data_IF_571162582747
#
_entry.id   IF_571162582747
#
_cell.length_a   1.000
_cell.length_b   1.000
_cell.length_c   1.000
_cell.angle_alpha   90.00
_cell.angle_beta   90.00
_cell.angle_gamma   90.00
#
_symmetry.space_group_name_H-M   'P 1'
#
loop_
_entity.id
_entity.type
_entity.pdbx_description
1 polymer ?
#
# COMPACT_ATOMS: atom_id res chain seq x y z
N UNK A 1 -17.87 16.60 -16.33
CA UNK A 1 -18.49 15.40 -15.13
C UNK A 1 -19.29 14.24 -16.01
N UNK A 2 -19.88 14.21 -17.15
CA UNK A 2 -21.12 13.11 -18.16
C UNK A 2 -19.83 12.24 -18.69
N UNK A 3 -19.01 11.95 -18.12
CA UNK A 3 -17.78 11.11 -19.24
C UNK A 3 -17.35 10.10 -18.80
N UNK A 4 -17.72 8.85 -18.09
CA UNK A 4 -17.22 7.76 -17.85
C UNK A 4 -18.27 6.62 -18.07
N UNK A 5 -19.56 6.80 -18.58
CA UNK A 5 -20.32 5.90 -19.01
C UNK A 5 -19.90 5.09 -20.29
N UNK A 6 -18.49 5.39 -21.29
CA UNK A 6 -17.96 5.05 -22.24
C UNK A 6 -16.62 4.95 -21.51
N UNK A 7 -16.20 4.82 -20.48
CA UNK A 7 -14.66 4.40 -20.66
C UNK A 7 -13.98 3.62 -20.99
N UNK A 8 -14.57 2.42 -21.49
CA UNK A 8 -13.77 1.20 -22.05
C UNK A 8 -13.88 1.84 -23.50
N UNK A 9 -14.52 2.88 -24.46
CA UNK A 9 -14.22 2.80 -25.60
C UNK A 9 -12.45 4.26 -25.25
N UNK A 10 -12.47 4.56 -24.01
CA UNK A 10 -11.58 5.43 -24.14
C UNK A 10 -10.70 4.61 -23.24
N UNK A 11 -10.32 3.67 -22.66
CA UNK A 11 -9.29 2.72 -22.07
C UNK A 11 -7.96 2.93 -23.33
N UNK A 12 -7.15 3.43 -22.92
CA UNK A 12 -5.72 3.09 -23.75
C UNK A 12 -5.12 2.20 -22.81
N UNK A 13 -4.50 1.39 -23.42
CA UNK A 13 -3.27 0.43 -22.68
C UNK A 13 -2.08 1.06 -22.33
N UNK A 14 -1.61 1.60 -21.41
CA UNK A 14 -0.04 1.71 -20.94
C UNK A 14 0.72 1.05 -20.49
N UNK A 15 2.17 0.89 -20.73
CA UNK A 15 2.91 -0.46 -20.23
C UNK A 15 2.92 -0.91 -18.92
N UNK A 16 2.24 0.39 -17.86
CA UNK A 16 2.15 -0.24 -16.53
C UNK A 16 0.31 -0.88 -16.79
N UNK A 17 -0.52 -0.43 -17.03
CA UNK A 17 -1.67 -1.46 -17.07
C UNK A 17 -1.47 -2.46 -18.01
N UNK A 18 -0.98 -2.79 -18.86
CA UNK A 18 -0.70 -4.13 -19.56
C UNK A 18 -0.47 -4.70 -18.65
N UNK A 19 1.16 -4.37 -18.24
CA UNK A 19 2.01 -5.11 -16.50
C UNK A 19 0.91 -5.85 -15.79
N UNK A 20 0.09 -4.84 -15.36
CA UNK A 20 -0.79 -5.31 -14.29
C UNK A 20 -1.79 -6.60 -14.93
N UNK A 21 -2.42 -5.80 -16.14
CA UNK A 21 -3.24 -6.87 -16.40
C UNK A 21 -3.31 -8.46 -17.23
N UNK A 22 -1.59 -8.29 -18.01
CA UNK A 22 -1.36 -9.55 -17.62
C UNK A 22 -1.20 -10.46 -16.77
N UNK A 23 -0.86 -9.95 -15.81
CA UNK A 23 -0.17 -10.78 -14.07
C UNK A 23 -2.01 -11.46 -14.05
N UNK A 24 -2.81 -10.36 -14.23
CA UNK A 24 -4.03 -10.60 -13.06
C UNK A 24 -5.10 -11.73 -14.17
N UNK A 25 -4.83 -11.67 -15.80
CA UNK A 25 -4.82 -12.41 -16.38
C UNK A 25 -4.44 -13.80 -16.56
N UNK A 26 -3.26 -13.98 -15.84
CA UNK A 26 -2.53 -15.41 -15.63
C UNK A 26 -3.10 -14.97 -14.09
N UNK A 27 -2.91 -14.62 -13.10
CA UNK A 27 -3.16 -15.25 -11.78
C UNK A 27 -4.86 -15.71 -12.12
N UNK A 28 -5.88 -15.50 -12.52
CA UNK A 28 -6.96 -16.17 -13.08
C UNK A 28 -7.38 -17.34 -13.34
N UNK A 29 -5.80 -17.75 -14.23
CA UNK A 29 -5.91 -19.01 -14.88
C UNK A 29 -5.07 -20.07 -14.05
N UNK A 30 -4.31 -19.49 -12.70
CA UNK A 30 -4.04 -20.61 -11.84
C UNK A 30 -5.26 -20.69 -10.71
N UNK A 31 -5.04 -19.53 -10.44
CA UNK A 31 -5.94 -18.99 -8.84
C UNK A 31 -7.20 -19.72 -9.17
N UNK A 32 -7.78 -20.98 -8.75
CA UNK A 32 -9.13 -21.14 -8.46
C UNK A 32 -10.34 -20.86 -8.24
N UNK A 33 -10.29 -19.99 -7.28
CA UNK A 33 -11.24 -19.05 -6.58
C UNK A 33 -11.01 -18.06 -5.82
N UNK A 34 -11.72 -17.10 -5.59
CA UNK A 34 -12.44 -16.33 -6.84
C UNK A 34 -11.54 -15.86 -7.20
N UNK A 35 -12.03 -15.76 -8.84
CA UNK A 35 -11.48 -14.83 -9.83
C UNK A 35 -11.79 -13.30 -9.22
N UNK A 36 -10.53 -12.87 -10.10
CA UNK A 36 -10.41 -10.87 -10.00
C UNK A 36 -11.53 -10.83 -11.07
N UNK A 37 -12.24 -9.77 -11.26
CA UNK A 37 -12.37 -8.90 -12.36
C UNK A 37 -11.93 -8.37 -12.97
N UNK A 38 -11.54 -8.84 -13.85
CA UNK A 38 -10.87 -7.95 -14.99
C UNK A 38 -11.30 -6.69 -15.25
N UNK A 39 -12.58 -6.72 -15.71
CA UNK A 39 -13.52 -5.24 -16.09
C UNK A 39 -13.54 -4.18 -15.26
N UNK A 40 -13.31 -4.32 -13.88
CA UNK A 40 -13.16 -3.48 -12.85
C UNK A 40 -11.68 -3.34 -12.24
N UNK A 41 -11.03 -4.19 -12.56
CA UNK A 41 -9.76 -3.47 -12.58
C UNK A 41 -9.23 -2.27 -14.02
N UNK A 42 -9.78 -3.05 -14.94
CA UNK A 42 -9.54 -2.04 -16.25
C UNK A 42 -10.13 -0.63 -16.07
N UNK A 43 -11.73 -0.51 -15.16
CA UNK A 43 -12.56 0.83 -15.08
C UNK A 43 -11.58 1.31 -14.05
N UNK A 44 -10.88 0.53 -12.82
CA UNK A 44 -10.15 1.56 -11.74
C UNK A 44 -8.91 2.26 -12.63
N UNK A 45 -7.91 1.57 -13.12
CA UNK A 45 -6.96 2.23 -13.92
C UNK A 45 -7.57 3.08 -14.70
N UNK A 46 -8.43 3.56 -15.84
CA UNK A 46 -9.31 4.46 -15.92
C UNK A 46 -8.95 5.26 -15.29
N UNK A 47 -10.10 5.05 -14.70
CA UNK A 47 -10.06 6.30 -13.06
C UNK A 47 -8.55 7.05 -12.78
N UNK A 48 -7.55 6.05 -12.38
CA UNK A 48 -6.99 6.48 -11.55
C UNK A 48 -6.12 7.40 -12.79
N UNK A 49 -5.79 6.80 -14.60
CA UNK A 49 -5.02 7.58 -15.06
C UNK A 49 -6.00 8.97 -15.45
N UNK A 50 -7.12 8.94 -15.47
CA UNK A 50 -8.12 10.31 -15.64
C UNK A 50 -7.57 11.75 -14.32
N UNK A 51 -7.43 10.73 -13.00
CA UNK A 51 -7.61 11.91 -12.01
C UNK A 51 -6.56 11.86 -11.52
N UNK A 52 -5.26 11.70 -11.80
CA UNK A 52 -3.53 11.42 -12.02
C UNK A 52 -3.02 12.01 -13.63
N UNK A 53 -3.82 12.27 -14.40
CA UNK A 53 -3.45 12.16 -15.93
C UNK A 53 -2.46 13.13 -16.12
N UNK A 54 -2.40 14.43 -15.73
CA UNK A 54 -1.10 15.94 -15.24
C UNK A 54 -0.88 15.68 -14.50
N UNK A 55 -0.81 14.54 -13.63
CA UNK A 55 0.18 14.55 -12.52
C UNK A 55 1.42 13.92 -12.46
N UNK A 56 2.66 14.50 -12.41
CA UNK A 56 3.81 13.62 -12.49
C UNK A 56 4.65 13.35 -11.19
N UNK A 57 5.05 12.10 -11.19
CA UNK A 57 6.18 11.71 -10.02
C UNK A 57 7.73 12.34 -10.27
N UNK A 58 7.81 12.52 -9.15
CA UNK A 58 9.61 13.15 -8.81
C UNK A 58 10.54 12.45 -9.80
N UNK A 59 10.25 11.37 -10.29
CA UNK A 59 11.13 10.25 -11.24
C UNK A 59 11.11 10.97 -12.58
N UNK A 60 9.91 11.97 -12.96
CA UNK A 60 9.41 11.61 -14.36
C UNK A 60 8.29 10.83 -14.50
N UNK A 61 8.33 10.10 -13.98
CA UNK A 61 6.95 8.89 -14.48
C UNK A 61 5.52 9.24 -13.95
N UNK A 62 4.68 9.26 -15.11
CA UNK A 62 2.78 9.91 -14.63
C UNK A 62 2.77 8.72 -13.00
N UNK A 63 2.16 9.84 -12.34
CA UNK A 63 1.67 9.78 -10.93
C UNK A 63 0.74 8.28 -10.78
N UNK A 64 -0.07 7.66 -12.34
CA UNK A 64 -1.09 6.51 -11.89
C UNK A 64 0.12 5.73 -11.98
N UNK A 65 1.19 5.52 -12.13
CA UNK A 65 2.34 4.45 -12.33
C UNK A 65 2.18 3.76 -11.28
N UNK A 66 2.65 4.50 -10.36
CA UNK A 66 2.51 4.40 -8.70
C UNK A 66 1.37 3.26 -7.99
N UNK A 67 0.16 3.96 -8.26
CA UNK A 67 -1.02 3.31 -7.91
C UNK A 67 -1.41 1.62 -8.41
N UNK A 68 -0.85 1.91 -9.54
CA UNK A 68 -0.94 0.59 -10.22
C UNK A 68 0.12 -0.56 -10.23
N UNK A 69 1.63 -0.11 -9.65
CA UNK A 69 2.40 -1.09 -9.25
C UNK A 69 2.26 -1.20 -7.85
N UNK A 70 1.35 -0.60 -6.95
CA UNK A 70 1.13 -1.27 -5.88
C UNK A 70 0.12 -2.61 -5.96
N UNK A 71 -0.99 -1.82 -6.97
CA UNK A 71 -2.23 -3.91 -7.02
C UNK A 71 -0.88 -4.90 -8.10
N UNK A 72 -0.19 -4.54 -8.64
CA UNK A 72 0.87 -5.37 -9.27
C UNK A 72 1.46 -6.08 -7.73
N UNK A 73 2.02 -5.87 -6.83
CA UNK A 73 2.88 -6.53 -6.13
C UNK A 73 1.78 -6.91 -5.20
N UNK A 74 0.76 -6.62 -4.96
CA UNK A 74 -0.39 -7.19 -3.11
C UNK A 74 -0.76 -7.98 -3.97
N UNK A 75 -1.13 -8.12 -5.67
CA UNK A 75 -1.59 -9.17 -6.52
C UNK A 75 -1.02 -10.57 -5.85
N UNK A 76 0.43 -10.72 -5.43
CA UNK A 76 0.86 -11.93 -5.28
C UNK A 76 0.02 -13.05 -4.35
N UNK A 77 -0.40 -11.61 -2.60
CA UNK A 77 -0.23 -11.76 -1.41
C UNK A 77 -1.97 -11.96 -1.35
N UNK A 78 -2.50 -11.16 -2.02
CA UNK A 78 -3.61 -10.98 -2.12
C UNK A 78 -4.87 -10.82 -3.22
N UNK A 79 -5.32 -11.41 -3.69
CA UNK A 79 -5.50 -11.75 -5.07
C UNK A 79 -7.13 -11.61 -5.06
N UNK A 80 -7.64 -10.33 -5.05
CA UNK A 80 -9.09 -10.25 -4.85
C UNK A 80 -9.33 -8.59 -5.41
N UNK A 81 -10.48 -8.38 -6.21
CA UNK A 81 -11.06 -7.46 -7.09
C UNK A 81 -11.26 -6.38 -6.21
N UNK A 82 -11.76 -6.38 -5.07
CA UNK A 82 -11.65 -4.54 -4.13
C UNK A 82 -10.22 -4.61 -3.88
N UNK A 83 -9.71 -5.46 -3.34
CA UNK A 83 -8.16 -4.99 -3.11
C UNK A 83 -6.95 -4.62 -4.31
N UNK A 84 -7.28 -5.26 -5.16
CA UNK A 84 -6.53 -4.41 -6.47
C UNK A 84 -7.29 -3.28 -7.28
N UNK A 85 -8.80 -3.23 -6.78
CA UNK A 85 -9.42 -2.05 -7.44
C UNK A 85 -8.88 -0.68 -6.35
N UNK A 86 -9.21 -0.96 -5.04
CA UNK A 86 -9.07 -0.25 -3.66
C UNK A 86 -6.98 0.21 -4.16
N UNK A 87 -6.14 -0.38 -4.39
CA UNK A 87 -4.92 -0.39 -4.61
C UNK A 87 -4.79 0.82 -5.69
N UNK A 88 -5.33 0.78 -6.58
CA UNK A 88 -5.30 1.66 -8.03
C UNK A 88 -5.89 2.73 -7.83
N UNK A 89 -6.48 2.68 -6.76
CA UNK A 89 -7.52 4.17 -6.33
C UNK A 89 -7.10 4.72 -5.03
N UNK A 90 -6.12 4.49 -4.65
CA UNK A 90 -5.60 4.67 -2.67
C UNK A 90 -5.03 5.97 -2.41
N UNK A 91 -4.39 6.40 -3.50
CA UNK A 91 -4.57 8.13 -3.53
C UNK A 91 -5.20 9.21 -4.34
N UNK A 92 -6.26 8.64 -4.72
CA UNK A 92 -7.19 9.40 -5.54
C UNK A 92 -7.87 10.24 -4.85
N UNK A 93 -8.33 9.94 -3.56
CA UNK A 93 -8.97 11.14 -2.82
C UNK A 93 -8.19 12.17 -2.22
N UNK A 94 -6.79 11.50 -2.10
CA UNK A 94 -6.23 12.84 -1.11
C UNK A 94 -5.64 13.53 -2.12
N UNK A 95 -5.20 13.11 -3.34
CA UNK A 95 -4.43 13.70 -4.27
C UNK A 95 -5.19 14.60 -5.50
N UNK A 96 -6.54 14.42 -5.66
CA UNK A 96 -7.16 14.84 -6.93
C UNK A 96 -8.85 15.00 -6.38
N UNK A 97 -9.58 15.42 -7.52
CA UNK A 97 -11.21 16.01 -7.03
C UNK A 97 -11.65 14.67 -7.27
N UNK A 98 -11.76 13.34 -7.02
CA UNK A 98 -12.21 12.22 -7.05
C UNK A 98 -12.84 11.86 -5.86
N UNK A 99 -14.25 11.70 -5.76
CA UNK A 99 -14.67 11.70 -3.81
C UNK A 99 -15.34 10.63 -3.68
N UNK A 100 -15.80 9.97 -2.51
CA UNK A 100 -15.82 9.24 -2.07
C UNK A 100 -16.75 8.35 -2.70
N UNK A 101 -17.96 9.63 -2.95
CA UNK A 101 -19.67 9.16 -3.30
C UNK A 101 -19.38 8.90 -4.77
N UNK A 102 -18.57 9.11 -5.24
CA UNK A 102 -17.82 9.10 -6.61
C UNK A 102 -17.44 7.33 -6.90
N UNK A 103 -16.77 7.19 -6.00
CA UNK A 103 -16.37 5.92 -5.86
C UNK A 103 -16.94 4.47 -5.48
N UNK A 104 -17.99 5.27 -4.63
CA UNK A 104 -19.35 4.26 -4.19
C UNK A 104 -20.00 4.37 -4.79
N UNK A 105 -20.07 5.16 -6.11
CA UNK A 105 -21.14 4.59 -7.61
C UNK A 105 -20.38 3.61 -8.52
N UNK A 106 -19.32 4.25 -8.46
CA UNK A 106 -18.67 2.80 -9.22
C UNK A 106 -18.47 1.87 -9.27
N UNK A 107 -17.52 1.60 -7.99
CA UNK A 107 -17.46 0.43 -7.58
C UNK A 107 -17.57 0.02 -5.96
N UNK A 108 -18.28 0.48 -5.89
CA UNK A 108 -19.44 -0.04 -4.39
C UNK A 108 -18.77 0.18 -3.29
N UNK A 109 -19.78 0.59 -2.09
CA UNK A 109 -19.13 0.86 -0.86
C UNK A 109 -18.31 0.58 -0.43
N UNK A 110 -17.82 -1.00 -0.65
CA UNK A 110 -16.57 -1.36 0.23
C UNK A 110 -15.43 -0.91 -0.19
N UNK A 111 -15.73 -0.77 -1.72
CA UNK A 111 -14.00 0.06 -1.88
C UNK A 111 -13.94 1.41 -1.80
N UNK A 112 -15.28 2.55 -1.81
CA UNK A 112 -14.99 3.67 -1.28
C UNK A 112 -14.41 3.66 0.45
N UNK A 113 -14.99 2.91 1.07
CA UNK A 113 -14.80 3.10 2.28
C UNK A 113 -13.29 2.79 2.87
N UNK A 114 -12.63 1.43 1.97
CA UNK A 114 -10.97 1.07 2.06
C UNK A 114 -10.18 2.33 1.19
N UNK A 115 -10.69 2.92 0.36
CA UNK A 115 -10.05 4.11 -0.15
C UNK A 115 -10.44 4.82 0.82
N UNK A 116 -11.09 5.23 1.45
CA UNK A 116 -11.40 6.83 2.54
C UNK A 116 -10.81 6.50 3.49
N UNK A 117 -10.14 5.21 4.27
CA UNK A 117 -9.60 4.38 5.07
C UNK A 117 -8.33 4.75 4.86
N UNK A 118 -8.09 4.57 3.76
CA UNK A 118 -6.26 4.99 2.96
C UNK A 118 -5.85 6.58 3.21
N UNK A 119 -7.16 7.13 3.18
CA UNK A 119 -6.74 8.80 2.99
C UNK A 119 -6.33 9.44 4.51
N UNK A 120 -5.13 10.31 4.36
CA UNK A 120 -4.68 10.60 5.56
C UNK A 120 -5.50 11.67 5.92
N UNK A 121 -5.65 12.50 4.85
CA UNK A 121 -6.78 14.06 5.36
C UNK A 121 -8.19 13.60 5.87
N UNK A 122 -8.72 13.38 7.38
CA UNK A 122 -9.98 12.97 7.64
C UNK A 122 -11.03 14.28 7.12
N UNK A 123 -11.97 14.01 7.68
CA UNK A 123 -13.26 15.00 7.66
C UNK A 123 -13.63 16.16 8.10
N UNK A 124 -12.34 15.97 9.05
CA UNK A 124 -11.98 17.34 9.82
C UNK A 124 -11.11 18.40 9.23
N UNK A 125 -10.46 17.72 8.07
CA UNK A 125 -9.40 18.23 7.21
C UNK A 125 -8.54 18.25 8.13
N UNK A 126 -7.92 17.47 9.01
CA UNK A 126 -6.77 17.56 9.56
C UNK A 126 -5.98 15.94 9.03
N UNK A 127 -4.75 16.75 8.51
CA UNK A 127 -4.23 15.37 7.91
C UNK A 127 -3.09 14.71 8.78
N UNK A 128 -3.48 13.69 9.22
CA UNK A 128 -2.75 12.44 9.90
C UNK A 128 -1.50 12.19 9.64
N UNK A 129 -0.78 12.03 10.48
CA UNK A 129 0.57 11.03 10.17
C UNK A 129 0.29 9.95 9.80
N UNK A 130 1.46 9.11 8.78
CA UNK A 130 1.54 8.12 8.42
C UNK A 130 1.57 6.97 9.25
N UNK A 131 1.84 7.05 10.44
CA UNK A 131 1.85 6.41 11.87
C UNK A 131 0.62 6.32 12.15
N UNK A 132 -0.58 7.37 12.60
CA UNK A 132 -1.35 7.04 13.22
C UNK A 132 -2.27 6.72 12.43
N UNK A 133 -2.53 6.81 10.91
CA UNK A 133 -3.29 6.25 10.26
C UNK A 133 -3.08 4.40 10.13
N UNK A 134 -1.83 4.04 10.40
CA UNK A 134 -1.53 2.52 10.66
C UNK A 134 -2.37 2.20 11.86
N UNK A 135 -1.86 2.67 12.43
CA UNK A 135 -2.78 2.75 14.31
C UNK A 135 -4.03 2.73 14.41
N UNK A 136 -4.78 3.11 13.57
CA UNK A 136 -6.19 3.74 13.48
C UNK A 136 -6.71 2.36 12.53
N UNK A 137 -6.35 1.99 11.51
CA UNK A 137 -6.37 0.61 10.89
C UNK A 137 -6.59 -0.14 11.66
N UNK A 138 -5.28 -0.77 12.41
CA UNK A 138 -4.77 -1.66 13.45
C UNK A 138 -6.07 -1.74 14.55
N UNK A 139 -6.26 -0.55 15.25
CA UNK A 139 -7.52 -0.84 16.19
C UNK A 139 -8.78 -0.88 15.82
N UNK A 140 -8.99 -1.05 14.24
CA UNK A 140 -10.24 -1.09 13.47
C UNK A 140 -10.03 -2.73 13.17
N UNK A 141 -8.96 -3.42 13.01
CA UNK A 141 -8.72 -4.43 12.43
C UNK A 141 -9.13 -4.82 11.04
N UNK A 142 -8.41 -3.09 10.43
CA UNK A 142 -8.62 -3.18 8.78
C UNK A 142 -7.60 -3.94 8.36
N UNK A 143 -7.06 -5.18 8.69
CA UNK A 143 -6.30 -6.33 7.78
C UNK A 143 -6.08 -6.24 6.50
N UNK A 144 -6.76 -5.79 5.79
CA UNK A 144 -6.72 -5.37 3.85
C UNK A 144 -6.43 -4.31 3.78
N UNK A 145 -6.60 -3.17 4.35
CA UNK A 145 -6.40 -1.85 3.91
C UNK A 145 -4.77 -1.85 4.75
N UNK A 146 -4.27 -2.43 5.59
CA UNK A 146 -3.33 -2.06 6.21
C UNK A 146 -2.38 -3.20 5.38
N UNK A 147 -2.92 -3.63 4.93
CA UNK A 147 -1.89 -4.60 3.56
C UNK A 147 -1.66 -3.45 2.23
N UNK A 148 -2.67 -3.19 1.66
CA UNK A 148 -2.30 -2.00 0.83
C UNK A 148 -1.08 -1.20 1.19
N UNK A 149 -1.34 -0.18 2.51
CA UNK A 149 -0.78 0.64 3.06
C UNK A 149 1.03 -0.12 3.52
N UNK A 150 1.06 -1.32 3.52
CA UNK A 150 2.35 -1.86 3.49
C UNK A 150 2.83 -2.09 2.08
N UNK A 151 1.96 -2.51 1.19
CA UNK A 151 2.54 -2.45 -0.74
C UNK A 151 2.74 -0.82 -1.07
N UNK A 152 1.91 -0.10 -0.46
CA UNK A 152 2.54 1.43 -1.11
C UNK A 152 4.02 1.92 0.08
N UNK A 153 3.63 1.41 1.18
CA UNK A 153 5.04 1.95 1.26
C UNK A 153 6.26 1.58 0.97
N UNK A 154 6.18 -0.12 0.15
CA UNK A 154 7.18 -0.83 -0.18
C UNK A 154 7.99 -0.25 -1.45
N UNK A 155 6.69 0.03 -2.75
CA UNK A 155 7.28 0.69 -3.46
C UNK A 155 7.89 1.97 -3.64
N UNK A 156 7.22 2.76 -2.28
CA UNK A 156 8.15 4.26 -1.84
C UNK A 156 9.36 3.78 -1.51
N UNK A 157 9.86 2.83 -0.86
CA UNK A 157 11.07 2.47 -0.33
C UNK A 157 11.54 1.92 -2.19
N UNK A 158 11.27 1.40 -2.46
CA UNK A 158 11.73 0.92 -3.84
C UNK A 158 11.99 2.15 -5.13
N UNK A 159 11.37 3.28 -4.61
CA UNK A 159 11.44 4.30 -5.58
C UNK A 159 12.10 5.71 -4.75
N UNK A 160 12.01 5.62 -3.78
CA UNK A 160 13.00 6.63 -2.70
C UNK A 160 14.30 7.42 -3.32
N UNK A 161 14.71 7.03 -4.22
CA UNK A 161 16.08 7.76 -5.05
C UNK A 161 16.00 8.91 -5.52
N UNK A 162 14.31 9.05 -6.27
CA UNK A 162 14.24 10.35 -6.43
C UNK A 162 13.47 11.53 -5.97
N UNK A 163 13.76 11.34 -4.36
CA UNK A 163 12.98 12.21 -3.21
C UNK A 163 13.77 13.39 -2.59
N UNK A 164 13.90 14.17 -2.26
CA UNK A 164 15.04 15.02 -1.25
C UNK A 164 14.88 14.40 -0.26
N UNK A 165 16.35 14.70 -0.18
CA UNK A 165 16.97 14.19 1.26
C UNK A 165 16.14 14.42 2.45
N UNK A 166 15.61 15.30 3.36
CA UNK A 166 14.14 15.24 3.82
C UNK A 166 13.25 14.61 3.75
N UNK A 167 12.80 14.26 2.60
CA UNK A 167 11.98 12.88 2.84
C UNK A 167 12.20 11.37 2.59
N UNK A 168 13.58 11.74 1.86
CA UNK A 168 14.11 10.22 1.99
C UNK A 168 14.35 10.04 3.57
N UNK A 169 14.98 10.39 4.35
CA UNK A 169 14.64 10.19 5.96
C UNK A 169 13.91 9.93 6.30
N UNK A 170 12.73 10.70 6.33
CA UNK A 170 11.16 10.39 6.68
C UNK A 170 11.07 8.99 6.80
N UNK A 171 10.50 9.16 5.37
CA UNK A 171 10.37 7.64 4.65
C UNK A 171 11.08 6.37 5.21
N UNK A 172 12.59 6.41 5.45
CA UNK A 172 12.71 5.52 5.87
C UNK A 172 12.72 5.64 7.66
N UNK A 173 12.45 6.51 8.06
CA UNK A 173 12.36 6.31 9.63
C UNK A 173 11.06 5.89 10.02
N UNK A 174 9.57 6.45 9.07
CA UNK A 174 8.34 6.04 9.38
C UNK A 174 8.45 4.23 8.80
N UNK A 175 9.42 3.90 7.92
CA UNK A 175 9.54 2.21 7.71
C UNK A 175 10.33 1.49 8.37
N UNK A 176 11.26 1.87 9.01
CA UNK A 176 11.67 1.30 10.12
C UNK A 176 10.60 1.15 11.54
N UNK A 177 10.21 2.08 12.13
CA UNK A 177 9.72 2.56 13.29
C UNK A 177 8.24 1.54 12.86
N UNK A 178 7.17 1.67 11.82
CA UNK A 178 6.00 1.26 11.68
C UNK A 178 5.82 0.15 10.56
N UNK A 179 6.41 0.26 9.60
CA UNK A 179 6.04 -1.23 8.64
C UNK A 179 6.85 -2.08 8.27
N UNK A 180 8.35 -2.23 9.45
CA UNK A 180 8.79 -3.06 9.81
C UNK A 180 8.02 -4.09 11.01
N UNK A 181 7.42 -3.46 12.22
CA UNK A 181 6.27 -4.17 12.30
C UNK A 181 5.33 -4.81 11.72
N UNK A 182 4.47 -3.79 11.06
CA UNK A 182 3.49 -4.20 10.40
C UNK A 182 3.61 -5.21 9.40
N UNK A 183 4.84 -5.48 8.89
CA UNK A 183 5.09 -6.64 8.38
C UNK A 183 5.18 -8.25 8.86
N UNK A 184 6.00 -7.54 10.21
CA UNK A 184 5.57 -8.59 11.24
C UNK A 184 4.60 -8.82 11.78
N UNK A 185 3.82 -8.04 11.39
CA UNK A 185 2.34 -8.33 12.69
C UNK A 185 1.34 -9.24 11.30
N UNK A 186 1.43 -8.89 10.12
CA UNK A 186 0.84 -9.01 9.02
C UNK A 186 1.28 -10.90 8.57
N UNK A 187 2.88 -10.89 8.97
CA UNK A 187 3.29 -12.19 9.10
C UNK A 187 3.88 -12.71 7.49
N UNK A 188 4.39 -11.26 7.06
CA UNK A 188 5.02 -10.96 5.94
C UNK A 188 6.83 -11.02 5.72
N UNK A 189 7.34 -11.82 6.22
CA UNK A 189 8.46 -11.82 6.68
C UNK A 189 9.75 -11.91 5.62
N UNK A 190 9.43 -12.07 4.08
CA UNK A 190 9.81 -11.56 2.70
C UNK A 190 9.84 -10.59 2.79
N UNK A 191 8.52 -9.75 2.88
CA UNK A 191 8.45 -7.95 2.29
C UNK A 191 8.87 -7.12 3.66
N UNK A 192 9.01 -7.53 5.43
CA UNK A 192 10.24 -7.54 6.51
C UNK A 192 12.06 -7.36 5.84
N UNK A 193 11.96 -8.47 5.18
CA UNK A 193 13.73 -8.50 5.17
C UNK A 193 13.87 -7.28 3.52
N UNK A 194 13.01 -7.58 2.88
CA UNK A 194 13.07 -6.33 1.24
C UNK A 194 13.22 -5.09 2.38
N UNK A 195 12.16 -4.82 3.16
CA UNK A 195 12.26 -3.36 3.55
C UNK A 195 13.84 -3.15 4.58
N UNK A 196 14.11 -3.98 5.24
CA UNK A 196 15.16 -3.50 5.35
C UNK A 196 16.49 -3.97 4.53
N UNK A 197 16.81 -4.34 3.41
CA UNK A 197 17.97 -4.53 2.68
C UNK A 197 17.32 -2.77 2.33
N UNK A 198 16.49 -2.53 1.54
CA UNK A 198 16.03 -0.65 0.91
C UNK A 198 16.22 -0.29 2.01
N UNK A 199 16.16 -0.07 3.15
CA UNK A 199 16.69 0.94 4.41
C UNK A 199 18.00 1.13 4.28
N UNK A 200 18.46 -0.07 4.57
CA UNK A 200 20.15 0.18 4.62
C UNK A 200 20.75 0.30 3.44
N UNK A 201 20.36 0.18 2.02
CA UNK A 201 20.81 0.71 1.40
C UNK A 201 20.70 1.90 0.80
N UNK A 202 20.06 2.79 0.85
CA UNK A 202 19.53 3.56 1.49
C UNK A 202 20.04 4.61 2.03
N UNK A 203 20.55 4.57 3.36
CA UNK A 203 21.29 4.96 4.56
C UNK A 203 22.72 4.78 4.48
N UNK A 204 23.10 5.64 3.17
CA UNK A 204 24.64 5.90 3.61
C UNK A 204 25.32 6.59 4.72
N UNK A 205 24.79 6.57 6.28
CA UNK A 205 24.56 7.80 6.95
C UNK A 205 25.41 6.62 8.00
N UNK A 206 26.71 6.15 8.40
CA UNK A 206 27.23 4.81 9.55
C UNK A 206 26.66 5.40 10.35
N UNK A 207 26.46 6.40 11.42
CA UNK A 207 25.94 6.87 12.74
C UNK A 207 24.61 6.63 13.34
N UNK A 208 23.60 6.61 12.15
CA UNK A 208 22.15 6.49 12.52
C UNK A 208 22.42 4.78 12.08
N UNK A 209 22.85 4.36 11.61
CA UNK A 209 22.85 2.53 11.94
C UNK A 209 23.69 1.68 12.65
N UNK A 210 24.08 2.45 13.23
CA UNK A 210 25.07 1.98 14.30
C UNK A 210 23.91 2.41 15.63
N UNK A 211 23.61 3.64 15.56
CA UNK A 211 23.33 4.03 16.62
C UNK A 211 21.78 3.19 16.68
N UNK A 212 20.97 2.70 15.72
CA UNK A 212 19.74 2.35 15.51
C UNK A 212 19.88 0.62 15.35
N UNK A 213 21.10 0.01 15.48
CA UNK A 213 21.34 -1.39 15.14
C UNK A 213 20.76 -2.35 15.44
N UNK A 214 20.04 -2.10 16.69
CA UNK A 214 19.29 -2.93 17.71
C UNK A 214 17.83 -3.22 17.00
N UNK A 215 17.45 -1.79 16.10
CA UNK A 215 15.63 -1.67 15.35
C UNK A 215 16.32 -3.05 14.48
N UNK A 216 17.72 -3.42 13.80
CA UNK A 216 17.92 -4.59 12.67
C UNK A 216 17.93 -5.72 13.27
N UNK A 217 18.21 -5.93 14.46
CA UNK A 217 18.37 -6.91 14.70
C UNK A 217 17.16 -7.63 15.33
N UNK A 218 16.84 -8.98 14.77
CA UNK A 218 15.53 -9.45 14.85
C UNK A 218 15.28 -9.88 16.44
N UNK A 219 15.49 -9.91 17.00
CA UNK A 219 15.61 -10.70 18.44
C UNK A 219 15.48 -9.63 19.47
N UNK A 220 15.94 -8.43 19.13
CA UNK A 220 15.84 -7.14 20.24
C UNK A 220 14.84 -6.05 20.06
N UNK A 221 14.32 -6.14 18.55
CA UNK A 221 13.47 -5.31 18.26
C UNK A 221 12.44 -4.78 19.19
N UNK A 222 12.37 -3.65 20.12
CA UNK A 222 11.07 -3.26 20.92
C UNK A 222 9.96 -2.29 20.13
N UNK A 223 9.12 -2.72 20.32
CA UNK A 223 7.76 -2.25 19.25
C UNK A 223 7.63 -0.60 19.74
N UNK A 224 7.33 0.14 18.54
CA UNK A 224 7.38 1.66 19.38
C UNK A 224 6.22 1.60 19.51
N UNK A 225 4.85 1.21 19.52
CA UNK A 225 3.75 1.01 19.84
C UNK A 225 3.46 0.13 20.73
N UNK A 226 2.87 0.57 22.25
CA UNK A 226 2.58 -0.73 23.06
C UNK A 226 0.67 -1.65 22.20
N UNK A 227 0.00 -0.76 21.55
CA UNK A 227 -1.13 -1.54 20.90
C UNK A 227 -0.37 -2.81 19.68
N UNK A 228 0.41 -2.49 19.36
CA UNK A 228 1.32 -3.81 18.81
C UNK A 228 1.77 -4.96 19.49
N UNK A 229 2.20 -4.44 20.89
CA UNK A 229 3.12 -5.21 21.92
C UNK A 229 2.02 -6.01 22.72
N UNK A 230 0.67 -5.68 22.59
CA UNK A 230 -0.27 -7.00 23.65
C UNK A 230 -0.05 -8.05 22.45
N UNK A 231 -0.29 -7.66 21.01
CA UNK A 231 -1.24 -8.61 20.17
C UNK A 231 -0.20 -9.54 19.58
N UNK A 232 1.71 -9.17 19.97
CA UNK A 232 2.52 -9.56 19.10
C UNK A 232 2.75 -10.60 19.93
N UNK A 233 2.55 -10.44 21.56
CA UNK A 233 3.21 -11.10 22.18
C UNK A 233 2.15 -12.32 22.90
N UNK A 234 0.36 -12.11 22.48
CA UNK A 234 -0.41 -13.00 22.71
C UNK A 234 0.02 -14.23 21.37
N UNK A 235 0.34 -13.74 20.17
CA UNK A 235 0.52 -14.52 18.78
C UNK A 235 1.76 -15.10 19.14
N UNK A 236 2.80 -14.84 19.60
CA UNK A 236 3.91 -15.94 19.87
C UNK A 236 4.17 -16.85 20.74
N UNK A 237 3.06 -16.70 22.04
CA UNK A 237 2.42 -17.60 23.02
C UNK A 237 1.62 -18.57 22.56
N UNK A 238 0.82 -18.76 21.64
CA UNK A 238 0.26 -19.25 21.28
C UNK A 238 0.84 -19.87 19.72
N UNK A 239 1.65 -19.70 18.92
CA UNK A 239 2.45 -20.35 18.01
C UNK A 239 3.16 -21.56 19.03
N UNK A 240 4.12 -21.23 19.97
CA UNK A 240 4.62 -21.86 21.08
C UNK A 240 3.77 -23.30 21.71
N UNK A 241 2.17 -22.94 21.60
CA UNK A 241 1.42 -24.14 21.87
C UNK A 241 0.98 -25.44 21.09
N UNK A 242 1.39 -24.99 19.36
CA UNK A 242 0.89 -25.60 18.37
C UNK A 242 1.77 -26.37 18.19
N UNK A 243 2.99 -26.23 19.14
CA UNK A 243 4.69 -27.25 18.49
C UNK A 243 4.47 -27.47 19.68
N UNK A 244 4.16 -27.65 20.63
CA UNK A 244 4.33 -28.88 21.82
C UNK A 244 2.83 -29.76 21.74
#
# INVERSE_FOLDING_TARGET
>A
MKDLNNWEEKFEICIYAKKLLDKVIYLNSVVKVPSVDVLEVKKAIYYARKYHGNQMRQSGEPFYSHPIEVAYLISDYLFRTDILVTSILHDTIEDTELTKEKISQEFGWKVANQVMDLTRIKEDGIKISAAEAVEILYKEKKHDVLLIKLFDRLHNMQTIGAKSPEKVKKIVEETMYYFLVLSKYLELLDIKVNLIKLCSATLTIPNYFLDHYHLFSLDNYQLPFQVFQNDIDQKYILQLKELL
#
